data_IF_181278790861
#
_entry.id   IF_181278790861
#
_cell.length_a   1.000
_cell.length_b   1.000
_cell.length_c   1.000
_cell.angle_alpha   90.00
_cell.angle_beta   90.00
_cell.angle_gamma   90.00
#
_symmetry.space_group_name_H-M   'P 1'
#
loop_
_entity.id
_entity.type
_entity.pdbx_description
1 polymer ?
#
# COMPACT_ATOMS: atom_id res chain seq x y z
N UNK A 1 8.03 0.29 8.79
CA UNK A 1 9.04 -0.45 9.27
C UNK A 1 9.72 -0.56 7.43
N UNK A 2 11.53 -0.90 7.78
CA UNK A 2 11.68 -0.79 6.68
C UNK A 2 11.24 -1.28 5.29
N UNK A 3 10.58 -2.83 5.19
CA UNK A 3 9.84 -3.48 4.35
C UNK A 3 8.75 -2.94 3.42
N UNK A 4 8.20 -2.57 4.65
CA UNK A 4 6.49 -1.69 4.34
C UNK A 4 6.99 -0.53 3.57
N UNK A 5 8.01 0.32 3.81
CA UNK A 5 8.38 1.17 2.92
C UNK A 5 8.97 1.05 1.84
N UNK A 6 9.61 0.17 1.99
CA UNK A 6 9.91 -0.55 0.26
C UNK A 6 8.76 -1.02 -0.24
N UNK A 7 7.70 -1.54 0.03
CA UNK A 7 6.72 -2.12 -0.49
C UNK A 7 5.92 -0.94 -0.97
N UNK A 8 5.73 0.74 -0.28
CA UNK A 8 5.07 1.43 -0.57
C UNK A 8 5.96 2.26 -1.50
N UNK A 9 6.97 2.53 -1.26
CA UNK A 9 8.15 2.60 -2.60
C UNK A 9 7.79 2.05 -3.95
N UNK A 10 7.60 0.62 -4.19
CA UNK A 10 7.82 -0.04 -5.50
C UNK A 10 5.77 0.22 -5.79
N UNK A 11 5.13 0.43 -5.16
CA UNK A 11 3.86 0.99 -5.32
C UNK A 11 3.71 2.37 -6.14
N UNK A 12 4.81 3.28 -5.45
CA UNK A 12 4.61 4.42 -5.74
C UNK A 12 5.44 4.56 -7.67
N UNK A 13 6.46 3.99 -7.58
CA UNK A 13 6.83 3.66 -8.81
C UNK A 13 5.95 3.22 -9.97
N UNK A 14 5.56 2.31 -9.58
CA UNK A 14 4.75 1.16 -10.52
C UNK A 14 2.98 1.67 -10.67
N UNK A 15 2.45 2.37 -10.03
CA UNK A 15 1.28 2.48 -9.97
C UNK A 15 1.10 3.58 -11.18
N UNK A 16 2.08 4.70 -11.19
CA UNK A 16 1.48 6.36 -11.92
C UNK A 16 2.05 5.67 -13.70
N UNK A 17 2.67 4.70 -13.45
CA UNK A 17 3.34 4.26 -14.82
C UNK A 17 2.22 3.29 -15.66
N UNK A 18 2.01 2.12 -14.94
CA UNK A 18 1.06 1.51 -15.24
C UNK A 18 -0.65 1.61 -15.25
N UNK A 19 -1.13 2.70 -14.65
CA UNK A 19 -2.39 3.23 -14.39
C UNK A 19 -2.17 4.68 -14.46
N UNK A 20 -1.91 5.07 -16.05
CA UNK A 20 -1.49 6.66 -15.67
C UNK A 20 -2.89 7.77 -15.78
N UNK A 21 -4.05 7.22 -16.23
CA UNK A 21 -5.36 7.97 -15.99
C UNK A 21 -5.72 7.87 -14.37
N UNK A 22 -5.27 6.89 -13.79
CA UNK A 22 -5.99 6.93 -12.06
C UNK A 22 -4.68 6.64 -11.04
N UNK A 23 -3.78 7.18 -11.23
CA UNK A 23 -2.23 7.43 -10.44
C UNK A 23 -1.77 8.56 -11.15
N UNK A 24 -1.74 9.56 -9.95
CA UNK A 24 -0.49 10.84 -10.07
C UNK A 24 0.73 10.80 -9.38
N UNK A 25 1.63 10.83 -9.03
CA UNK A 25 2.71 11.38 -8.00
C UNK A 25 2.44 12.65 -8.27
N UNK A 26 2.54 13.37 -7.24
CA UNK A 26 2.33 14.69 -6.68
C UNK A 26 3.43 15.13 -5.58
N UNK A 27 3.83 16.24 -5.41
CA UNK A 27 5.07 16.32 -3.95
C UNK A 27 4.27 15.80 -2.84
N UNK A 28 3.30 16.13 -2.85
CA UNK A 28 2.95 15.67 -1.06
C UNK A 28 2.16 14.08 -0.91
N UNK A 29 2.71 13.63 -2.24
CA UNK A 29 2.45 11.92 -1.92
C UNK A 29 1.51 11.20 -3.47
N UNK A 30 0.65 10.46 -3.30
CA UNK A 30 0.13 9.68 -4.16
C UNK A 30 -1.49 10.41 -4.56
N UNK A 31 -1.69 10.52 -5.55
CA UNK A 31 -3.21 11.04 -5.81
C UNK A 31 -3.99 10.24 -7.03
N UNK A 32 -5.11 9.82 -6.59
CA UNK A 32 -5.81 8.97 -6.80
C UNK A 32 -6.83 10.11 -7.81
N UNK A 33 -7.07 9.79 -8.98
CA UNK A 33 -7.79 11.32 -9.88
C UNK A 33 -9.35 11.07 -9.76
N UNK A 34 -9.66 9.94 -9.19
CA UNK A 34 -11.22 9.89 -9.49
C UNK A 34 -11.73 9.86 -7.38
N UNK A 35 -10.58 9.97 -7.06
CA UNK A 35 -10.92 9.96 -5.46
C UNK A 35 -11.15 11.24 -4.54
N UNK A 36 -11.69 12.09 -3.93
CA UNK A 36 -11.30 12.81 -2.90
C UNK A 36 -9.91 13.08 -2.51
N UNK A 37 -9.54 13.94 -2.54
CA UNK A 37 -7.94 13.51 -2.51
C UNK A 37 -7.12 13.32 -0.98
N UNK A 38 -7.84 13.13 0.35
CA UNK A 38 -7.64 13.66 1.79
C UNK A 38 -7.14 11.64 2.78
N UNK A 39 -7.09 10.77 1.70
CA UNK A 39 -6.90 9.54 2.21
C UNK A 39 -5.09 8.89 2.17
N UNK A 40 -4.78 8.91 1.04
CA UNK A 40 -3.25 8.41 1.03
C UNK A 40 -2.28 8.61 1.67
N UNK A 41 -1.90 10.01 1.86
CA UNK A 41 -0.70 11.10 2.46
C UNK A 41 -0.79 11.33 3.73
N UNK A 42 -1.86 10.69 4.14
CA UNK A 42 -1.77 10.78 5.85
C UNK A 42 -0.49 9.96 6.57
N UNK A 43 0.61 11.06 6.68
CA UNK A 43 1.89 10.23 7.39
C UNK A 43 1.48 9.55 8.76
N UNK A 44 0.34 10.23 8.82
CA UNK A 44 -0.05 9.53 10.55
C UNK A 44 -0.29 7.98 10.54
N UNK A 45 -0.51 7.51 9.38
CA UNK A 45 -0.84 5.80 9.05
C UNK A 45 0.74 5.52 8.43
N UNK A 46 0.21 4.11 9.02
CA UNK A 46 2.00 3.02 8.45
C UNK A 46 2.09 3.10 7.35
N UNK A 47 3.12 2.85 6.70
CA UNK A 47 3.76 2.83 5.69
C UNK A 47 2.15 1.42 4.41
N UNK A 48 2.25 0.29 5.55
CA UNK A 48 1.26 -0.89 4.81
C UNK A 48 -0.16 -0.46 4.63
N UNK A 49 -0.87 0.54 5.63
CA UNK A 49 -1.82 1.32 5.96
C UNK A 49 -2.26 1.71 4.40
N UNK A 50 -1.29 3.17 4.00
CA UNK A 50 -1.17 3.60 3.30
C UNK A 50 -0.49 2.89 2.20
N UNK A 51 -0.16 2.18 1.75
CA UNK A 51 -0.22 0.97 0.33
C UNK A 51 -1.31 0.50 0.11
N UNK A 52 -1.81 -0.14 1.46
CA UNK A 52 -3.53 -0.37 1.63
C UNK A 52 -4.56 0.39 0.93
N UNK A 53 -4.55 1.70 1.21
CA UNK A 53 -5.51 3.07 0.81
C UNK A 53 -5.36 2.77 -0.55
N UNK A 54 -3.85 2.44 -1.18
CA UNK A 54 -4.01 2.38 -2.90
C UNK A 54 -4.94 1.36 -4.00
N UNK A 55 -4.88 0.38 -3.06
CA UNK A 55 -5.65 -0.96 -3.45
C UNK A 55 -7.05 -0.98 -3.32
N UNK A 56 -7.84 -1.55 -3.48
CA UNK A 56 -9.20 -2.33 -3.09
C UNK A 56 -9.12 -3.97 -2.07
N UNK A 57 -8.14 -4.34 -2.62
CA UNK A 57 -7.99 -5.38 -2.30
C UNK A 57 -6.90 -5.39 -0.93
N UNK A 58 -6.49 -6.39 -0.15
CA UNK A 58 -5.94 -6.90 1.01
C UNK A 58 -4.83 -6.94 0.14
N UNK A 59 -3.71 -6.63 1.31
CA UNK A 59 -2.33 -5.78 0.86
C UNK A 59 -1.27 -7.38 2.56
N UNK A 60 -0.54 -7.80 2.08
CA UNK A 60 -0.02 -8.66 3.28
C UNK A 60 1.47 -8.73 2.52
N UNK A 61 2.36 -8.32 4.00
CA UNK A 61 3.42 -8.46 4.02
C UNK A 61 4.17 -9.90 4.71
N UNK A 62 5.10 -10.62 3.57
CA UNK A 62 5.40 -11.85 4.44
C UNK A 62 6.84 -12.08 4.27
N UNK A 63 7.21 -12.43 5.68
CA UNK A 63 9.01 -12.59 5.80
C UNK A 63 9.21 -14.15 5.32
N UNK A 64 10.64 -14.30 4.89
CA UNK A 64 10.38 -15.61 4.53
C UNK A 64 11.41 -16.05 5.70
N UNK A 65 11.40 -16.81 6.68
CA UNK A 65 12.18 -17.03 8.16
C UNK A 65 12.30 -18.58 8.00
N UNK A 66 13.48 -19.21 7.72
CA UNK A 66 13.83 -20.54 7.91
C UNK A 66 12.98 -21.51 7.47
N UNK A 67 12.64 -20.98 6.33
CA UNK A 67 11.82 -21.59 4.88
C UNK A 67 10.61 -21.52 5.08
N UNK A 68 9.95 -21.03 6.11
CA UNK A 68 8.79 -20.53 5.77
C UNK A 68 8.33 -18.99 5.77
N UNK A 69 6.90 -19.06 5.07
CA UNK A 69 6.67 -17.53 5.15
C UNK A 69 5.88 -17.10 6.01
N UNK A 70 6.18 -15.83 6.96
CA UNK A 70 5.96 -15.59 8.14
C UNK A 70 4.71 -14.02 7.69
N UNK A 71 3.47 -14.01 8.08
CA UNK A 71 3.28 -12.70 8.24
C UNK A 71 3.49 -11.51 9.10
N UNK A 72 4.32 -10.53 8.51
CA UNK A 72 4.66 -9.12 9.09
C UNK A 72 4.11 -8.00 9.57
N UNK A 73 3.47 -8.05 8.46
CA UNK A 73 2.33 -6.91 8.43
C UNK A 73 1.27 -6.96 7.25
N UNK A 74 -0.25 -6.48 7.70
CA UNK A 74 -0.72 -6.77 6.41
C UNK A 74 -2.07 -5.52 6.76
N UNK A 75 -2.30 -4.68 5.76
CA UNK A 75 -3.57 -3.82 5.55
C UNK A 75 -5.11 -5.05 4.94
N UNK A 76 -5.72 -5.20 5.63
CA UNK A 76 -7.07 -5.71 5.65
C UNK A 76 -8.29 -4.76 5.25
N UNK A 77 -8.75 -5.18 4.04
CA UNK A 77 -9.83 -4.32 3.93
C UNK A 77 -11.09 -5.26 3.77
N UNK A 78 -11.17 -6.37 3.62
CA UNK A 78 -12.17 -7.30 2.93
C UNK A 78 -11.93 -9.03 3.85
N UNK A 79 -11.06 -9.46 4.73
CA UNK A 79 -10.49 -10.40 4.99
C UNK A 79 -11.62 -11.80 4.90
N UNK A 80 -11.42 -12.89 4.16
CA UNK A 80 -12.39 -14.16 4.51
C UNK A 80 -12.46 -14.43 5.40
N UNK A 81 -12.98 -14.21 6.53
CA UNK A 81 -13.19 -15.25 7.64
C UNK A 81 -11.87 -15.15 8.35
N UNK A 82 -10.79 -14.73 8.11
CA UNK A 82 -9.70 -14.16 9.14
C UNK A 82 -9.86 -13.29 10.29
N UNK A 83 -9.75 -14.18 11.66
CA UNK A 83 -9.44 -12.98 12.84
C UNK A 83 -8.15 -13.35 13.49
#
# INVERSE_FOLDING_TARGET
GPAQEELLGRMWDHLPLAFPGRYQLEPEGMRLRDLHPGGINDNALSAIDRAGRLVQEDVSLLELRKGAYVLTAASLAAPSGWH
#
